data_IF_122450535386
#
_entry.id   IF_122450535386
#
_cell.length_a   1.000
_cell.length_b   1.000
_cell.length_c   1.000
_cell.angle_alpha   90.00
_cell.angle_beta   90.00
_cell.angle_gamma   90.00
#
_symmetry.space_group_name_H-M   'P 1'
#
loop_
_entity.id
_entity.type
_entity.pdbx_description
1 polymer ?
#
# COMPACT_ATOMS: atom_id res chain seq x y z
N UNK A 1 25.11 -54.39 42.15
CA UNK A 1 25.07 -52.48 41.77
C UNK A 1 25.57 -53.31 40.27
N UNK A 2 25.46 -51.80 39.52
CA UNK A 2 25.33 -52.11 37.90
C UNK A 2 25.31 -53.49 36.87
N UNK A 3 23.69 -52.93 36.54
CA UNK A 3 24.10 -51.94 35.14
C UNK A 3 22.32 -52.17 34.78
N UNK A 4 21.57 -51.11 35.25
CA UNK A 4 20.32 -50.67 34.87
C UNK A 4 19.34 -48.94 34.95
N UNK A 5 20.58 -48.35 34.46
CA UNK A 5 20.45 -46.56 34.67
C UNK A 5 21.22 -46.14 33.74
N UNK A 6 20.76 -46.54 31.90
CA UNK A 6 21.49 -45.73 31.58
C UNK A 6 20.56 -45.78 30.06
N UNK A 7 18.88 -45.62 30.55
CA UNK A 7 18.37 -44.85 29.14
C UNK A 7 17.92 -43.34 29.78
N UNK A 8 18.58 -42.94 29.51
CA UNK A 8 18.35 -41.13 29.81
C UNK A 8 19.70 -40.66 29.06
N UNK A 9 19.01 -39.47 28.18
CA UNK A 9 20.04 -39.01 27.16
C UNK A 9 19.77 -39.81 25.51
N UNK A 10 19.02 -39.73 24.79
CA UNK A 10 18.58 -39.22 23.69
C UNK A 10 17.31 -38.82 23.17
N UNK A 11 16.83 -37.83 23.55
CA UNK A 11 15.83 -36.71 22.83
C UNK A 11 16.20 -35.58 22.89
N UNK A 12 16.98 -35.12 22.05
CA UNK A 12 17.34 -34.28 21.88
C UNK A 12 16.58 -33.55 20.55
N UNK A 13 15.78 -32.66 20.80
CA UNK A 13 15.21 -31.26 20.10
C UNK A 13 15.28 -31.55 18.66
N UNK A 14 13.63 -31.69 18.77
CA UNK A 14 13.07 -30.90 18.09
C UNK A 14 11.87 -30.29 18.16
N UNK A 15 12.23 -29.48 19.41
CA UNK A 15 10.97 -28.52 19.46
C UNK A 15 10.85 -27.49 18.18
N UNK A 16 9.91 -27.80 16.88
CA UNK A 16 9.79 -27.30 15.89
C UNK A 16 10.03 -25.74 16.40
N UNK A 17 10.58 -24.85 15.89
CA UNK A 17 10.44 -22.71 15.86
C UNK A 17 8.81 -23.54 14.96
N UNK A 18 7.85 -23.16 15.78
CA UNK A 18 6.72 -22.82 15.21
C UNK A 18 6.64 -21.52 15.14
N UNK A 19 6.96 -20.49 14.12
CA UNK A 19 6.58 -19.25 13.51
C UNK A 19 4.87 -19.25 14.33
N UNK A 20 4.61 -18.86 14.78
CA UNK A 20 2.88 -18.32 14.76
C UNK A 20 2.86 -17.93 13.46
N UNK A 21 2.32 -19.57 13.17
CA UNK A 21 1.33 -19.01 11.52
C UNK A 21 -0.35 -18.11 11.90
N UNK A 22 0.31 -16.36 11.69
CA UNK A 22 -1.46 -15.69 11.69
C UNK A 22 -1.50 -15.35 10.72
N UNK A 23 -1.84 -16.65 9.70
CA UNK A 23 -2.51 -16.75 8.73
C UNK A 23 -3.45 -16.39 9.27
N UNK A 24 -3.81 -14.92 9.58
CA UNK A 24 -5.35 -14.54 8.91
C UNK A 24 -5.24 -13.97 7.84
N UNK A 25 -5.57 -15.20 6.73
CA UNK A 25 -5.89 -14.78 5.36
C UNK A 25 -6.51 -13.61 4.58
N UNK A 26 -5.54 -12.42 4.04
CA UNK A 26 -6.75 -11.32 3.95
C UNK A 26 -7.97 -11.91 3.19
N UNK A 27 -9.05 -11.95 3.19
CA UNK A 27 -10.35 -12.32 2.12
C UNK A 27 -10.74 -11.34 1.39
N UNK A 28 -10.89 -11.31 0.02
CA UNK A 28 -11.32 -10.13 -0.68
C UNK A 28 -13.37 -10.21 -0.02
N UNK A 29 -13.86 -8.86 0.24
CA UNK A 29 -15.12 -8.70 0.48
C UNK A 29 -16.03 -9.24 -0.89
N UNK A 30 -17.40 -9.31 -0.50
CA UNK A 30 -17.83 -9.98 -1.81
C UNK A 30 -18.11 -8.80 -2.97
N UNK A 31 -17.91 -7.54 -2.54
CA UNK A 31 -17.84 -6.57 -3.64
C UNK A 31 -16.74 -6.70 -4.56
N UNK A 32 -15.54 -6.94 -4.33
CA UNK A 32 -14.05 -7.46 -4.72
C UNK A 32 -14.52 -7.87 -5.35
N UNK A 33 -15.00 -9.27 -4.99
CA UNK A 33 -14.89 -10.82 -5.35
C UNK A 33 -15.93 -10.52 -6.96
N UNK A 34 -17.08 -9.65 -6.72
CA UNK A 34 -17.85 -9.76 -7.85
C UNK A 34 -17.10 -8.55 -9.24
N UNK A 35 -16.30 -7.95 -8.75
CA UNK A 35 -15.67 -6.74 -10.13
C UNK A 35 -14.48 -7.15 -10.82
N UNK A 36 -13.49 -7.77 -10.02
CA UNK A 36 -12.51 -8.63 -10.11
C UNK A 36 -12.39 -9.82 -10.75
N UNK A 37 -11.49 -10.21 -11.70
CA UNK A 37 -10.87 -11.75 -11.81
C UNK A 37 -10.22 -12.42 -10.48
N UNK A 38 -10.13 -13.33 -10.67
CA UNK A 38 -9.05 -14.19 -9.67
C UNK A 38 -7.88 -13.69 -9.89
N UNK A 39 -7.31 -13.45 -11.21
CA UNK A 39 -5.95 -12.54 -11.90
C UNK A 39 -5.92 -11.20 -10.85
N UNK A 40 -6.91 -10.62 -11.26
CA UNK A 40 -6.91 -9.53 -10.82
C UNK A 40 -6.76 -9.28 -9.26
N UNK A 41 -7.29 -9.66 -8.57
CA UNK A 41 -7.33 -10.12 -7.12
C UNK A 41 -6.33 -10.46 -6.56
N UNK A 42 -5.61 -11.80 -6.72
CA UNK A 42 -4.35 -12.13 -6.59
C UNK A 42 -3.53 -10.98 -6.58
N UNK A 43 -3.37 -10.35 -7.75
CA UNK A 43 -2.24 -8.84 -7.56
C UNK A 43 -2.61 -7.67 -6.84
N UNK A 44 -3.87 -7.57 -6.28
CA UNK A 44 -4.40 -6.63 -5.50
C UNK A 44 -3.95 -7.34 -4.21
N UNK A 45 -3.84 -8.28 -3.79
CA UNK A 45 -3.55 -8.90 -2.56
C UNK A 45 -2.03 -8.68 -2.43
N UNK A 46 -1.07 -8.93 -3.21
CA UNK A 46 -0.04 -8.74 -3.37
C UNK A 46 0.67 -7.48 -3.36
N UNK A 47 -0.31 -6.18 -3.78
CA UNK A 47 0.00 -5.44 -3.19
C UNK A 47 -0.69 -4.80 -2.07
N UNK A 48 -1.54 -5.20 -1.44
CA UNK A 48 -1.87 -5.04 0.03
C UNK A 48 -0.60 -5.89 0.74
N UNK A 49 0.37 -7.00 0.46
CA UNK A 49 0.93 -7.64 1.69
C UNK A 49 2.27 -7.00 1.70
N UNK A 50 2.28 -6.29 -0.13
CA UNK A 50 3.86 -5.51 0.06
C UNK A 50 3.87 -4.45 0.99
N UNK A 51 2.26 -3.24 0.89
CA UNK A 51 2.38 -2.25 1.98
C UNK A 51 2.28 -2.75 3.29
N UNK A 52 1.65 -4.09 3.78
CA UNK A 52 1.31 -4.88 4.90
C UNK A 52 2.56 -4.95 5.96
N UNK A 53 3.70 -5.27 5.09
CA UNK A 53 5.14 -5.39 4.83
C UNK A 53 5.69 -3.93 5.42
N UNK A 54 5.50 -3.10 4.70
CA UNK A 54 6.33 -1.54 4.57
C UNK A 54 6.17 -1.12 6.13
N UNK A 55 4.44 -0.92 6.50
CA UNK A 55 3.98 -0.58 7.28
C UNK A 55 4.25 -1.33 8.94
N UNK A 56 4.49 -2.75 8.39
CA UNK A 56 4.79 -3.58 9.61
C UNK A 56 6.37 -3.18 10.34
N UNK A 57 7.51 -2.89 9.15
CA UNK A 57 8.74 -2.69 9.10
C UNK A 57 8.90 -1.29 9.93
N UNK A 58 8.23 -0.49 9.81
CA UNK A 58 8.40 0.85 10.15
C UNK A 58 7.56 1.27 11.57
N UNK A 59 6.28 0.42 11.68
CA UNK A 59 5.59 1.01 12.87
C UNK A 59 5.27 -0.20 14.01
N UNK A 60 5.92 0.28 15.36
CA UNK A 60 5.61 -0.73 16.32
C UNK A 60 3.75 -0.69 16.78
N UNK A 61 3.33 -2.33 16.77
CA UNK A 61 2.15 -2.35 17.32
C UNK A 61 2.47 -4.26 17.09
N UNK A 62 1.22 -4.92 17.71
CA UNK A 62 0.92 -6.02 17.85
C UNK A 62 0.15 -6.92 17.07
N UNK A 63 -0.81 -5.95 16.25
CA UNK A 63 -1.44 -6.41 15.06
C UNK A 63 -1.70 -5.08 14.14
N UNK A 64 -1.84 -6.11 12.66
CA UNK A 64 -2.30 -4.69 11.35
C UNK A 64 -2.69 -3.56 11.47
N UNK A 65 -3.72 -3.98 12.47
CA UNK A 65 -4.69 -2.65 12.56
C UNK A 65 -4.21 -1.67 13.48
N UNK A 66 -3.62 -1.51 14.32
CA UNK A 66 -2.66 -0.95 15.12
C UNK A 66 -1.25 -0.77 14.59
N UNK A 67 -0.64 -1.34 13.98
CA UNK A 67 0.71 -0.48 12.77
C UNK A 67 -0.27 0.31 11.63
N UNK A 68 -1.41 0.04 11.37
CA UNK A 68 -2.01 0.92 10.01
C UNK A 68 -1.87 2.14 10.75
N UNK A 69 -2.65 2.49 12.01
CA UNK A 69 -3.35 3.50 12.61
C UNK A 69 -2.02 4.27 13.32
N UNK A 70 -1.30 3.50 13.46
CA UNK A 70 0.33 4.45 14.21
C UNK A 70 0.85 4.60 12.90
N UNK A 71 1.20 4.30 11.77
CA UNK A 71 1.41 5.25 10.39
C UNK A 71 0.62 6.25 10.01
N UNK A 72 -0.61 6.09 9.84
CA UNK A 72 -1.63 7.28 9.50
C UNK A 72 -1.79 8.13 10.47
N UNK A 73 -1.32 8.20 11.58
CA UNK A 73 -1.52 8.83 12.92
C UNK A 73 -0.24 9.99 12.32
N UNK A 74 0.90 9.64 12.09
CA UNK A 74 2.19 9.96 12.06
C UNK A 74 1.44 10.80 10.37
N UNK A 75 1.01 10.25 9.62
CA UNK A 75 0.81 11.22 8.16
C UNK A 75 -0.04 12.26 9.14
N UNK A 76 -0.94 12.43 9.50
CA UNK A 76 -1.86 13.11 10.10
C UNK A 76 -1.14 14.25 10.95
N UNK A 77 -0.30 14.08 11.93
CA UNK A 77 0.89 15.06 12.15
C UNK A 77 1.38 16.18 11.46
N UNK A 78 1.99 15.49 10.28
CA UNK A 78 2.19 16.41 8.88
C UNK A 78 1.89 17.11 8.34
N UNK A 79 0.32 16.76 8.20
CA UNK A 79 -0.55 17.68 7.58
C UNK A 79 -1.15 18.49 8.37
N UNK A 80 -1.11 18.05 10.04
CA UNK A 80 -1.49 19.17 10.91
C UNK A 80 -0.10 19.99 10.78
N UNK A 81 0.84 19.83 10.89
CA UNK A 81 1.87 20.90 10.71
C UNK A 81 2.86 21.40 9.91
N UNK A 82 1.25 21.50 8.57
CA UNK A 82 1.72 21.74 7.26
C UNK A 82 2.93 21.14 6.95
N UNK A 83 3.87 20.47 6.90
CA UNK A 83 4.64 19.85 6.26
C UNK A 83 4.31 18.52 5.21
N UNK A 84 4.93 18.20 4.20
CA UNK A 84 5.05 17.40 3.04
C UNK A 84 5.29 16.20 3.91
N UNK A 85 3.89 15.03 3.32
CA UNK A 85 3.88 14.20 3.80
C UNK A 85 4.75 13.13 2.98
N UNK A 86 5.57 12.64 3.46
CA UNK A 86 6.76 11.75 3.19
C UNK A 86 6.03 10.19 2.46
N UNK A 87 6.85 9.80 1.05
CA UNK A 87 6.16 8.76 0.85
C UNK A 87 6.65 7.17 1.92
N UNK A 88 6.08 6.94 2.49
CA UNK A 88 6.43 5.33 2.38
C UNK A 88 7.84 4.40 1.59
N UNK A 89 7.58 4.27 0.70
CA UNK A 89 8.24 3.43 -0.61
C UNK A 89 9.24 4.34 -1.54
N UNK A 90 10.12 3.95 -1.35
CA UNK A 90 11.20 5.14 -2.76
C UNK A 90 10.07 4.69 -4.32
N UNK A 91 9.96 5.77 -5.23
CA UNK A 91 9.33 5.47 -6.10
C UNK A 91 9.82 4.33 -7.13
N UNK A 92 11.09 4.46 -7.16
CA UNK A 92 11.95 3.00 -7.91
C UNK A 92 11.33 1.71 -7.51
N UNK A 93 11.31 1.25 -6.03
CA UNK A 93 10.88 0.30 -5.26
C UNK A 93 9.22 0.05 -5.64
N UNK A 94 8.73 0.93 -5.75
CA UNK A 94 7.07 0.87 -5.86
C UNK A 94 7.01 0.69 -7.34
N UNK A 95 7.38 1.06 -8.60
CA UNK A 95 7.33 0.98 -9.80
C UNK A 95 7.90 -0.42 -10.48
N UNK A 96 9.15 -1.26 -10.29
CA UNK A 96 9.32 -2.22 -9.72
C UNK A 96 8.48 -3.41 -9.47
N UNK A 97 7.83 -2.89 -8.25
CA UNK A 97 7.01 -4.11 -7.51
C UNK A 97 5.69 -4.28 -8.58
N UNK A 98 5.24 -3.01 -9.05
CA UNK A 98 3.32 -2.40 -9.51
C UNK A 98 4.24 -3.61 -10.79
N UNK A 99 5.35 -3.81 -11.31
CA UNK A 99 4.85 -4.88 -12.71
C UNK A 99 5.48 -6.06 -12.26
N UNK A 100 5.37 -6.80 -11.08
CA UNK A 100 4.99 -7.95 -10.74
C UNK A 100 3.67 -8.26 -10.74
N UNK A 101 3.03 -7.37 -10.55
CA UNK A 101 1.34 -8.00 -9.85
C UNK A 101 0.51 -8.37 -11.04
N UNK A 102 0.86 -8.53 -12.37
CA UNK A 102 0.32 -8.59 -13.14
C UNK A 102 -0.47 -7.15 -14.03
N UNK A 103 -0.18 -7.23 -15.83
CA UNK A 103 -0.93 -6.27 -16.27
C UNK A 103 -2.45 -5.95 -16.08
N UNK A 104 -3.35 -7.43 -16.04
CA UNK A 104 -4.80 -6.60 -15.55
C UNK A 104 -4.68 -6.20 -14.24
N UNK A 105 -3.99 -6.56 -12.83
CA UNK A 105 -4.51 -6.32 -11.88
C UNK A 105 -3.71 -4.83 -11.34
N UNK A 106 -2.57 -4.70 -12.73
CA UNK A 106 -1.95 -3.15 -12.32
C UNK A 106 -3.11 -2.56 -13.08
N UNK A 107 -3.33 -2.30 -14.31
CA UNK A 107 -4.10 -1.98 -15.02
C UNK A 107 -5.57 -1.37 -14.30
N UNK A 108 -6.43 -2.20 -13.42
CA UNK A 108 -7.33 -2.35 -12.63
C UNK A 108 -7.52 -0.95 -12.06
N UNK A 109 -5.97 -0.37 -11.68
CA UNK A 109 -6.21 0.41 -10.35
C UNK A 109 -5.44 1.94 -11.24
N UNK A 110 -4.29 1.27 -11.76
CA UNK A 110 -3.32 2.17 -12.18
C UNK A 110 -3.07 2.44 -13.80
N UNK A 111 -2.72 3.35 -14.06
CA UNK A 111 -1.88 4.15 -15.13
C UNK A 111 -0.50 4.93 -14.55
N UNK A 112 0.17 5.05 -15.84
CA UNK A 112 1.97 5.13 -15.80
C UNK A 112 1.86 6.72 -16.91
N UNK A 113 1.62 7.83 -16.66
CA UNK A 113 1.42 8.35 -17.31
C UNK A 113 3.21 9.10 -17.72
N UNK A 114 3.40 9.43 -18.58
CA UNK A 114 5.23 9.74 -19.00
C UNK A 114 4.74 11.25 -19.40
N UNK A 115 5.71 12.18 -18.76
CA UNK A 115 5.98 13.69 -19.10
C UNK A 115 7.61 13.87 -19.20
N UNK A 116 7.58 14.56 -20.31
CA UNK A 116 8.72 14.36 -20.98
C UNK A 116 9.32 16.42 -20.68
N UNK A 117 9.85 16.41 -19.79
CA UNK A 117 10.82 17.31 -19.05
C UNK A 117 12.28 17.83 -19.70
N UNK A 118 12.45 18.82 -20.53
CA UNK A 118 13.03 19.85 -20.88
C UNK A 118 13.97 19.45 -19.83
N UNK A 119 15.67 19.34 -20.15
CA UNK A 119 16.53 19.51 -19.36
C UNK A 119 17.09 20.60 -19.64
N UNK A 120 16.96 21.06 -18.78
CA UNK A 120 17.07 23.28 -18.88
C UNK A 120 19.03 23.36 -18.80
N UNK A 121 19.85 22.71 -19.78
CA UNK A 121 20.84 22.88 -20.11
C UNK A 121 20.60 23.48 -21.53
N UNK A 122 21.29 25.57 -20.68
CA UNK A 122 21.60 26.55 -21.80
C UNK A 122 22.63 25.75 -22.68
N UNK A 123 22.44 25.80 -24.05
CA UNK A 123 23.25 25.15 -25.02
C UNK A 123 23.73 24.17 -25.51
N UNK A 124 22.59 23.47 -25.97
CA UNK A 124 22.68 22.10 -26.81
C UNK A 124 21.85 21.86 -27.61
N UNK A 125 21.73 21.60 -29.26
CA UNK A 125 21.09 21.78 -30.19
C UNK A 125 20.38 20.12 -30.07
N UNK A 126 21.18 19.45 -29.02
CA UNK A 126 20.43 17.91 -28.84
C UNK A 126 20.84 17.69 -27.24
N UNK A 127 18.93 18.09 -27.17
CA UNK A 127 18.63 17.84 -25.41
C UNK A 127 18.63 16.27 -25.03
N UNK A 128 18.91 15.40 -24.52
CA UNK A 128 18.64 14.26 -23.69
C UNK A 128 17.51 14.40 -22.87
N UNK A 129 16.49 14.05 -23.51
CA UNK A 129 15.27 14.28 -23.22
C UNK A 129 14.67 13.33 -21.93
N UNK A 130 14.74 13.21 -20.80
CA UNK A 130 14.80 12.73 -19.32
C UNK A 130 13.17 12.65 -18.99
N UNK A 131 12.35 11.75 -19.15
CA UNK A 131 11.16 10.96 -19.04
C UNK A 131 10.67 10.78 -17.59
N UNK A 132 9.97 11.77 -16.56
CA UNK A 132 9.24 11.66 -16.07
C UNK A 132 8.15 10.73 -16.17
N UNK A 133 8.23 9.43 -15.57
CA UNK A 133 7.29 8.26 -15.23
C UNK A 133 6.57 8.89 -13.44
N UNK A 134 5.41 9.22 -13.97
CA UNK A 134 3.92 9.42 -12.73
C UNK A 134 3.18 8.66 -13.00
N UNK A 135 3.04 8.27 -11.61
CA UNK A 135 2.06 6.82 -10.88
C UNK A 135 0.67 7.46 -10.70
N UNK A 136 -0.64 7.39 -11.27
CA UNK A 136 -1.78 7.61 -10.91
C UNK A 136 -2.61 6.87 -11.17
N UNK A 137 -4.15 7.51 -10.54
CA UNK A 137 -5.36 6.56 -10.33
C UNK A 137 -5.76 6.35 -11.52
N UNK A 138 -6.18 4.52 -12.43
CA UNK A 138 -6.89 4.39 -13.50
C UNK A 138 -8.76 4.72 -13.35
N UNK A 139 -8.79 6.38 -13.35
CA UNK A 139 -9.93 6.81 -13.37
C UNK A 139 -11.00 5.89 -14.20
N UNK A 140 -10.70 5.35 -15.43
CA UNK A 140 -11.24 4.32 -15.87
C UNK A 140 -11.38 2.48 -15.79
N UNK A 141 -10.40 2.65 -14.35
CA UNK A 141 -10.03 1.32 -14.55
C UNK A 141 -11.32 0.46 -13.40
N UNK A 142 -11.27 -0.32 -12.90
CA UNK A 142 -12.04 -1.58 -11.81
C UNK A 142 -12.24 -1.31 -10.64
N UNK A 143 -10.96 -0.75 -10.52
CA UNK A 143 -10.62 0.09 -8.34
C UNK A 143 -12.14 1.22 -8.52
N UNK A 144 -12.07 1.85 -9.60
CA UNK A 144 -13.18 3.25 -9.42
C UNK A 144 -14.35 2.33 -9.06
N UNK A 145 -15.06 1.22 -10.06
CA UNK A 145 -16.35 1.02 -9.66
C UNK A 145 -16.23 0.23 -8.44
N UNK A 146 -15.29 -0.52 -7.86
CA UNK A 146 -15.43 -0.96 -6.42
C UNK A 146 -15.30 -0.04 -5.97
N UNK A 147 -14.17 1.23 -5.67
CA UNK A 147 -14.71 2.64 -5.04
C UNK A 147 -16.69 2.99 -4.86
N UNK A 148 -17.06 3.09 -5.93
CA UNK A 148 -18.35 3.41 -6.11
C UNK A 148 -19.12 2.09 -5.57
N UNK A 149 -19.54 1.21 -5.90
CA UNK A 149 -20.44 0.17 -5.06
C UNK A 149 -19.90 -0.07 -3.73
N UNK A 150 -19.03 -0.15 -3.28
CA UNK A 150 -18.35 0.02 -1.98
C UNK A 150 -18.74 1.71 -1.07
N UNK A 151 -19.04 2.28 -1.86
CA UNK A 151 -19.78 3.42 -1.28
C UNK A 151 -20.90 3.96 -1.48
N UNK A 152 -21.65 2.56 -1.52
CA UNK A 152 -23.40 2.92 -1.57
C UNK A 152 -23.64 2.57 -0.40
N UNK A 153 -22.91 1.92 0.25
CA UNK A 153 -23.18 1.24 2.07
C UNK A 153 -22.51 2.08 3.26
N UNK A 154 -20.93 2.62 2.64
CA UNK A 154 -19.58 2.95 3.34
C UNK A 154 -19.36 4.14 3.27
N UNK A 155 -19.87 5.21 3.96
CA UNK A 155 -19.45 6.41 3.79
C UNK A 155 -18.17 7.09 3.40
N UNK A 156 -17.46 6.43 3.79
CA UNK A 156 -15.65 6.56 3.69
C UNK A 156 -15.48 6.38 1.94
N UNK A 157 -16.00 5.27 1.67
CA UNK A 157 -15.82 5.17 0.56
C UNK A 157 -16.49 5.79 -0.88
N UNK A 158 -17.93 5.77 -0.13
CA UNK A 158 -18.22 7.08 -0.84
C UNK A 158 -17.94 8.60 -0.97
N UNK A 159 -17.28 9.04 0.10
CA UNK A 159 -16.43 10.15 -0.17
C UNK A 159 -15.20 10.46 -0.73
N UNK A 160 -14.46 9.19 -0.78
CA UNK A 160 -13.08 8.91 -1.65
C UNK A 160 -14.03 8.92 -3.17
N UNK A 161 -14.77 7.94 -3.32
CA UNK A 161 -15.59 7.88 -4.81
C UNK A 161 -15.81 9.24 -5.23
N UNK A 162 -16.68 9.84 -5.05
CA UNK A 162 -17.17 11.43 -5.46
C UNK A 162 -15.84 12.10 -5.63
N UNK A 163 -14.85 12.34 -4.61
CA UNK A 163 -13.97 13.67 -4.74
C UNK A 163 -13.21 12.95 -5.86
N UNK A 164 -12.59 11.59 -5.76
CA UNK A 164 -11.80 11.40 -6.97
C UNK A 164 -12.47 11.33 -8.24
N UNK A 165 -13.91 11.18 -8.12
CA UNK A 165 -14.71 10.94 -9.66
C UNK A 165 -14.63 12.60 -10.05
N UNK A 166 -14.68 13.25 -9.41
CA UNK A 166 -14.18 15.04 -9.62
C UNK A 166 -13.02 15.35 -10.23
N UNK A 167 -12.06 14.90 -9.57
CA UNK A 167 -10.03 15.06 -9.68
C UNK A 167 -10.18 14.53 -10.87
N UNK A 168 -10.66 13.41 -11.08
CA UNK A 168 -9.96 12.18 -11.73
C UNK A 168 -8.61 11.75 -11.32
N UNK A 169 -8.21 12.01 -10.15
CA UNK A 169 -6.83 11.13 -9.49
C UNK A 169 -7.24 11.94 -7.90
N UNK A 170 -6.49 10.97 -6.87
CA UNK A 170 -6.72 11.53 -5.27
C UNK A 170 -5.98 13.23 -5.26
N UNK A 171 -7.03 13.57 -4.86
CA UNK A 171 -7.12 15.58 -4.80
C UNK A 171 -6.31 15.43 -3.43
N UNK A 172 -5.49 16.45 -2.78
CA UNK A 172 -5.11 17.01 -1.96
C UNK A 172 -5.74 17.18 -0.77
N UNK A 173 -7.84 17.29 -0.88
CA UNK A 173 -8.50 17.13 0.12
C UNK A 173 -8.60 15.51 0.58
N UNK A 174 -8.55 15.00 -0.24
CA UNK A 174 -8.47 13.32 0.38
C UNK A 174 -6.93 13.17 0.90
N UNK A 175 -5.98 13.44 0.13
CA UNK A 175 -4.53 13.35 0.70
C UNK A 175 -4.14 13.75 2.65
N UNK A 176 -5.11 15.12 2.50
CA UNK A 176 -5.15 15.61 4.03
C UNK A 176 -6.03 14.49 4.96
N UNK A 177 -7.25 14.77 4.31
CA UNK A 177 -8.90 14.29 5.41
C UNK A 177 -8.90 12.76 5.56
N UNK A 178 -7.67 11.80 4.58
CA UNK A 178 -8.03 10.53 5.02
C UNK A 178 -7.22 9.99 5.97
N UNK A 179 -5.77 10.31 6.31
CA UNK A 179 -4.94 9.88 7.38
C UNK A 179 -5.89 10.62 8.96
N UNK A 180 -6.64 11.80 9.19
CA UNK A 180 -7.16 12.47 9.83
C UNK A 180 -8.54 11.29 10.44
N UNK A 181 -8.63 10.27 9.63
CA UNK A 181 -9.51 9.18 9.66
C UNK A 181 -9.22 8.01 10.27
N UNK A 182 -8.09 7.34 10.56
CA UNK A 182 -7.22 6.51 10.63
C UNK A 182 -8.07 5.78 12.25
N UNK A 183 -8.82 6.39 12.88
CA UNK A 183 -9.31 6.00 14.32
C UNK A 183 -10.67 5.42 14.30
N UNK A 184 -11.22 5.73 12.69
CA UNK A 184 -12.84 5.35 12.34
C UNK A 184 -12.41 3.89 11.29
N UNK A 185 -11.55 3.97 10.58
CA UNK A 185 -10.97 2.92 9.82
C UNK A 185 -10.43 1.09 10.65
N UNK A 186 -11.06 0.60 10.42
CA UNK A 186 -11.03 -1.09 10.75
C UNK A 186 -9.87 -1.92 9.55
N UNK A 187 -9.00 -1.61 9.87
CA UNK A 187 -7.61 -2.18 8.60
C UNK A 187 -7.74 -3.78 8.59
N UNK A 188 -8.69 -4.48 9.81
CA UNK A 188 -8.57 -5.46 9.74
C UNK A 188 -9.19 -5.99 8.26
N UNK A 189 -10.38 -5.26 7.50
CA UNK A 189 -10.86 -5.38 6.40
C UNK A 189 -10.40 -5.19 4.84
N UNK A 190 -10.59 -5.90 4.06
CA UNK A 190 -9.84 -5.75 2.78
C UNK A 190 -10.18 -4.55 2.07
N UNK A 191 -11.32 -4.07 2.28
CA UNK A 191 -11.45 -2.84 1.32
C UNK A 191 -10.53 -1.65 2.17
N UNK A 192 -10.35 -1.40 3.28
CA UNK A 192 -9.75 -0.85 4.28
C UNK A 192 -8.36 -0.65 3.77
N UNK A 193 -7.45 -1.87 3.74
CA UNK A 193 -6.33 -2.29 3.47
C UNK A 193 -5.92 -2.22 1.75
N UNK A 194 -6.99 -2.54 1.16
CA UNK A 194 -7.10 -1.63 -0.06
C UNK A 194 -6.67 -0.83 -0.60
N UNK A 195 -7.37 0.45 -0.11
CA UNK A 195 -7.50 2.07 -0.11
C UNK A 195 -6.65 2.38 0.34
N UNK A 196 -5.81 1.28 1.49
CA UNK A 196 -4.24 2.16 2.36
C UNK A 196 -2.99 2.11 1.36
N UNK A 197 -3.17 0.24 0.65
CA UNK A 197 -1.94 0.43 -0.46
C UNK A 197 -2.18 1.51 -1.38
N UNK A 198 -3.52 1.70 -2.37
CA UNK A 198 -3.48 2.74 -3.10
C UNK A 198 -3.38 3.97 -2.47
N UNK A 199 -3.38 4.65 -1.18
CA UNK A 199 -3.21 5.62 -0.74
C UNK A 199 -1.86 6.00 -0.68
N UNK A 200 -1.18 4.96 -0.23
CA UNK A 200 0.29 4.83 0.11
C UNK A 200 0.93 4.96 -0.91
N UNK A 201 0.79 3.60 -1.90
CA UNK A 201 1.91 3.95 -3.18
C UNK A 201 1.51 5.62 -3.70
N UNK A 202 0.16 6.32 -3.71
CA UNK A 202 0.34 6.88 -4.41
C UNK A 202 1.22 8.07 -4.31
N UNK A 203 1.83 8.16 -2.63
CA UNK A 203 2.64 9.32 -2.52
C UNK A 203 3.93 9.13 -3.13
N UNK A 204 4.49 10.26 -3.77
CA UNK A 204 5.70 10.21 -4.59
C UNK A 204 6.63 10.26 -3.55
N UNK A 205 7.65 9.71 -3.72
CA UNK A 205 9.43 10.42 -2.56
C UNK A 205 9.58 11.63 -3.42
N UNK A 206 9.80 12.99 -2.43
CA UNK A 206 10.50 13.91 -3.02
C UNK A 206 11.68 13.67 -3.05
N UNK A 207 12.35 14.59 -3.70
CA UNK A 207 13.97 14.60 -3.92
C UNK A 207 14.84 14.18 -2.61
N UNK A 208 13.71 14.42 -1.13
CA UNK A 208 14.38 14.56 -0.35
C UNK A 208 13.58 13.16 0.45
N UNK A 209 14.09 12.16 -0.24
CA UNK A 209 13.73 11.23 0.74
C UNK A 209 14.61 10.71 2.13
N UNK A 210 13.75 10.13 3.10
CA UNK A 210 14.23 10.18 4.57
C UNK A 210 15.48 9.15 4.15
N UNK A 211 16.77 9.89 4.08
CA UNK A 211 17.55 8.97 5.17
C UNK A 211 16.98 7.84 5.70
N UNK A 212 17.64 6.66 5.95
CA UNK A 212 17.52 5.48 6.84
C UNK A 212 17.84 6.15 8.38
N UNK A 213 16.94 6.45 9.66
CA UNK A 213 16.97 5.92 10.67
C UNK A 213 17.73 5.20 10.49
N UNK A 214 19.22 5.04 11.12
CA UNK A 214 20.24 4.10 11.71
C UNK A 214 19.31 3.88 13.03
#
# INVERSE_FOLDING_TARGET
>A
MKKLIFLLLSAVAISQCSAPVTNNELKPDETAVKIFTPAELNGLIEMIKFVDDKVTAVEKGTNINQKYRACFNQLDSFVVEGKMIPALVADSVKLRFLETIGDEAFASVWKINETVKPVNNVDSALTDLSVLKTLTLNYSGKYMAYLNETGKTDSIYSYLFQNIEVAGDIPPVVVSWYPARAKEIDFSQFKARLWAAVYLLRLNTSSDAITEVK
#
